data_IF_466048617674
#
_entry.id   IF_466048617674
#
_cell.length_a   1.000
_cell.length_b   1.000
_cell.length_c   1.000
_cell.angle_alpha   90.00
_cell.angle_beta   90.00
_cell.angle_gamma   90.00
#
_symmetry.space_group_name_H-M   'P 1'
#
loop_
_entity.id
_entity.type
_entity.pdbx_description
1 polymer ?
#
# COMPACT_ATOMS: atom_id res chain seq x y z
N UNK A 1 6.64 -8.36 -16.92
CA UNK A 1 6.71 -8.58 -15.19
C UNK A 1 6.34 -7.06 -14.18
N UNK A 2 5.15 -7.26 -13.53
CA UNK A 2 4.72 -6.33 -12.62
C UNK A 2 6.13 -6.02 -11.59
N UNK A 3 6.88 -5.29 -11.34
CA UNK A 3 7.46 -5.12 -10.49
C UNK A 3 6.63 -4.66 -9.19
N UNK A 4 5.67 -5.43 -8.55
CA UNK A 4 5.51 -5.02 -7.80
C UNK A 4 6.61 -4.09 -6.74
N UNK A 5 6.49 -2.97 -6.57
CA UNK A 5 7.49 -2.46 -5.49
C UNK A 5 7.04 -2.45 -4.36
N UNK A 6 8.35 -2.80 -3.41
CA UNK A 6 8.49 -3.38 -2.16
C UNK A 6 7.18 -2.45 -1.44
N UNK A 7 7.63 -1.28 -1.64
CA UNK A 7 6.21 -0.33 -0.53
C UNK A 7 4.76 -1.07 -1.08
N UNK A 8 4.54 -1.99 -2.17
CA UNK A 8 3.31 -2.41 -2.97
C UNK A 8 3.14 -3.92 -1.93
N UNK A 9 4.19 -4.58 -1.75
CA UNK A 9 4.03 -5.81 -0.75
C UNK A 9 3.91 -5.32 0.73
N UNK A 10 4.75 -4.51 1.18
CA UNK A 10 4.45 -4.01 2.67
C UNK A 10 3.00 -3.90 2.31
N UNK A 11 2.20 -3.32 2.14
CA UNK A 11 0.96 -2.72 1.85
C UNK A 11 0.00 -4.04 1.95
N UNK A 12 0.69 -5.04 1.13
CA UNK A 12 -0.35 -5.88 0.86
C UNK A 12 -0.26 -6.56 2.67
N UNK A 13 0.70 -7.05 2.97
CA UNK A 13 1.40 -8.20 4.25
C UNK A 13 0.38 -7.43 5.47
N UNK A 14 0.29 -5.75 5.89
CA UNK A 14 -0.30 -5.18 6.80
C UNK A 14 -1.78 -5.40 6.53
N UNK A 15 -2.04 -5.52 5.38
CA UNK A 15 -3.62 -6.07 5.01
C UNK A 15 -3.72 -7.16 5.54
N UNK A 16 -3.23 -7.89 5.64
CA UNK A 16 -3.10 -9.90 5.92
C UNK A 16 -3.24 -9.69 7.27
N UNK A 17 -2.28 -9.06 8.21
CA UNK A 17 -1.74 -8.59 9.73
C UNK A 17 -2.76 -8.36 10.05
N UNK A 18 -3.73 -7.45 10.13
CA UNK A 18 -5.03 -6.95 10.25
C UNK A 18 -4.39 -5.31 11.58
N UNK A 19 -3.33 -5.73 11.95
CA UNK A 19 -3.14 -4.81 12.57
C UNK A 19 -1.31 -4.64 12.58
N UNK A 20 -0.85 -5.20 11.87
CA UNK A 20 0.85 -5.00 11.19
C UNK A 20 1.84 -5.55 12.35
N UNK A 21 1.09 -6.63 12.71
CA UNK A 21 1.99 -7.04 14.22
C UNK A 21 2.45 -8.74 13.44
N UNK A 22 2.70 -8.55 12.21
CA UNK A 22 3.36 -9.76 11.59
C UNK A 22 4.48 -8.92 10.59
N UNK A 23 5.44 -8.82 10.64
CA UNK A 23 6.37 -9.07 8.89
C UNK A 23 6.35 -10.50 8.36
N UNK A 24 5.77 -10.26 6.90
CA UNK A 24 6.06 -11.15 6.08
C UNK A 24 6.17 -10.62 4.19
N UNK A 25 6.15 -11.81 3.60
CA UNK A 25 6.51 -11.08 2.22
C UNK A 25 6.12 -12.42 1.25
N UNK A 26 5.72 -12.04 0.05
CA UNK A 26 4.76 -12.84 -1.01
C UNK A 26 5.64 -12.77 -2.18
N UNK A 27 5.85 -13.71 -2.91
CA UNK A 27 6.35 -13.52 -4.41
C UNK A 27 5.25 -14.44 -5.37
N UNK A 28 5.10 -13.57 -6.56
CA UNK A 28 4.13 -14.00 -7.10
C UNK A 28 5.00 -13.85 -8.61
N UNK A 29 4.92 -15.06 -9.55
CA UNK A 29 5.40 -14.69 -10.41
C UNK A 29 4.21 -15.82 -11.46
N UNK A 30 3.94 -15.27 -12.90
CA UNK A 30 2.48 -15.19 -13.81
C UNK A 30 3.30 -16.67 -14.52
N UNK A 31 4.33 -17.10 -14.29
CA UNK A 31 5.16 -18.35 -14.78
C UNK A 31 5.15 -18.32 -16.58
N UNK A 32 4.99 -17.07 -17.03
CA UNK A 32 4.53 -16.47 -18.52
C UNK A 32 5.54 -15.68 -19.18
N UNK A 33 7.15 -15.13 -18.01
CA UNK A 33 7.74 -14.41 -18.88
C UNK A 33 9.24 -15.58 -19.44
N UNK A 34 9.76 -15.59 -20.41
CA UNK A 34 10.55 -16.08 -21.41
C UNK A 34 12.00 -15.75 -20.86
N UNK A 35 12.35 -16.29 -19.76
CA UNK A 35 13.70 -16.28 -19.45
C UNK A 35 14.85 -16.35 -20.58
N UNK A 36 14.66 -17.05 -21.27
CA UNK A 36 15.68 -18.11 -22.27
C UNK A 36 15.59 -16.99 -23.03
N UNK A 37 14.78 -16.62 -23.38
CA UNK A 37 15.03 -14.92 -24.90
C UNK A 37 15.25 -13.91 -24.31
N UNK A 38 15.57 -13.50 -22.87
CA UNK A 38 16.52 -12.30 -22.57
C UNK A 38 17.18 -13.06 -21.53
N UNK A 39 18.52 -14.17 -22.05
CA UNK A 39 19.10 -14.74 -20.68
C UNK A 39 20.06 -14.14 -20.58
N UNK A 40 20.78 -12.92 -21.41
CA UNK A 40 21.89 -11.92 -21.45
C UNK A 40 21.40 -10.51 -19.87
N UNK A 41 20.22 -10.46 -19.80
CA UNK A 41 19.54 -9.81 -18.48
C UNK A 41 19.68 -10.67 -17.49
N UNK A 42 18.97 -11.93 -17.65
CA UNK A 42 19.06 -12.88 -16.04
C UNK A 42 20.30 -14.07 -16.42
N UNK A 43 21.21 -13.74 -16.34
CA UNK A 43 21.80 -15.32 -16.34
C UNK A 43 22.21 -15.76 -14.85
N UNK A 44 21.73 -15.14 -14.56
CA UNK A 44 21.50 -16.23 -13.06
C UNK A 44 20.32 -17.05 -13.03
N UNK A 45 19.66 -16.95 -14.42
CA UNK A 45 18.51 -17.96 -14.29
C UNK A 45 18.79 -19.03 -15.71
N UNK A 46 19.81 -17.97 -16.60
CA UNK A 46 19.98 -18.75 -17.98
C UNK A 46 21.24 -19.47 -18.07
N UNK A 47 21.90 -19.86 -17.06
CA UNK A 47 23.47 -20.35 -16.86
C UNK A 47 23.54 -20.93 -16.29
N UNK A 48 24.55 -22.18 -16.14
CA UNK A 48 24.69 -23.08 -15.46
C UNK A 48 24.87 -22.58 -14.04
N UNK A 49 24.32 -23.13 -12.76
CA UNK A 49 24.41 -22.27 -10.98
C UNK A 49 25.63 -23.63 -10.70
N UNK A 50 26.65 -23.37 -10.51
CA UNK A 50 27.59 -24.72 -9.74
C UNK A 50 26.94 -24.62 -8.53
N UNK A 51 26.32 -23.78 -7.96
CA UNK A 51 26.25 -23.86 -6.53
C UNK A 51 24.48 -24.95 -6.23
N UNK A 52 23.69 -25.43 -7.30
CA UNK A 52 22.76 -26.25 -7.80
C UNK A 52 23.02 -27.34 -8.40
N UNK A 53 24.50 -27.73 -8.44
CA UNK A 53 25.10 -29.27 -9.18
C UNK A 53 24.95 -28.94 -10.72
N UNK A 54 25.57 -27.73 -11.46
CA UNK A 54 25.27 -27.20 -12.58
C UNK A 54 24.53 -27.10 -13.56
N UNK A 55 23.19 -27.09 -12.92
CA UNK A 55 21.58 -26.89 -13.45
C UNK A 55 21.78 -25.45 -14.08
N UNK A 56 20.91 -25.28 -15.51
CA UNK A 56 20.04 -24.13 -15.58
C UNK A 56 18.69 -24.25 -15.43
N UNK A 57 18.09 -23.06 -14.16
CA UNK A 57 17.13 -23.30 -13.92
C UNK A 57 15.72 -22.60 -14.86
N UNK A 58 15.83 -22.14 -16.04
CA UNK A 58 15.46 -21.68 -17.16
C UNK A 58 14.92 -23.05 -18.13
N UNK A 59 16.06 -23.61 -18.26
CA UNK A 59 16.30 -24.87 -18.95
C UNK A 59 15.44 -26.37 -17.49
N UNK A 60 15.65 -26.29 -16.83
CA UNK A 60 15.08 -27.33 -16.25
C UNK A 60 13.68 -27.06 -15.52
N UNK A 61 13.07 -26.00 -15.19
CA UNK A 61 12.14 -25.82 -14.46
C UNK A 61 11.09 -24.64 -15.17
N UNK A 62 11.42 -24.78 -16.84
CA UNK A 62 10.66 -23.72 -17.47
C UNK A 62 10.66 -22.59 -16.99
N UNK A 63 9.85 -21.99 -17.76
CA UNK A 63 9.57 -19.83 -17.47
C UNK A 63 8.30 -20.40 -16.40
N UNK A 64 7.68 -21.57 -15.90
CA UNK A 64 6.48 -21.36 -15.05
C UNK A 64 7.32 -21.90 -13.73
N UNK A 65 8.49 -22.19 -13.13
CA UNK A 65 8.92 -22.66 -12.56
C UNK A 65 10.67 -21.89 -12.18
N UNK A 66 11.51 -21.58 -12.75
CA UNK A 66 12.84 -21.11 -12.84
C UNK A 66 12.79 -20.35 -11.79
N UNK A 67 12.07 -19.25 -11.48
CA UNK A 67 12.22 -18.00 -10.90
C UNK A 67 12.01 -18.80 -9.57
N UNK A 68 11.12 -19.40 -8.96
CA UNK A 68 10.21 -19.83 -7.74
C UNK A 68 11.37 -20.70 -7.12
N UNK A 69 11.66 -21.89 -7.92
CA UNK A 69 12.52 -22.96 -7.60
C UNK A 69 13.96 -22.05 -7.49
N UNK A 70 14.58 -21.45 -7.89
CA UNK A 70 15.73 -20.57 -7.48
C UNK A 70 15.63 -19.83 -5.98
N UNK A 71 14.46 -19.16 -6.10
CA UNK A 71 14.07 -18.30 -4.83
C UNK A 71 14.16 -19.65 -3.96
N UNK A 72 13.42 -20.34 -4.06
CA UNK A 72 13.36 -21.63 -2.83
C UNK A 72 14.17 -22.43 -2.62
N UNK A 73 15.27 -22.92 -3.82
CA UNK A 73 16.49 -24.32 -3.18
C UNK A 73 17.65 -23.45 -3.55
N UNK A 74 17.55 -22.19 -3.59
CA UNK A 74 19.18 -21.53 -3.49
C UNK A 74 19.02 -20.46 -2.53
N UNK A 75 17.99 -19.48 -2.82
CA UNK A 75 17.91 -18.12 -2.22
C UNK A 75 17.62 -18.13 -0.74
N UNK A 76 16.69 -18.99 -0.14
CA UNK A 76 16.15 -19.29 0.44
C UNK A 76 16.84 -19.88 1.72
N UNK A 77 16.97 -21.05 0.95
CA UNK A 77 17.97 -22.32 1.03
C UNK A 77 19.35 -21.46 1.87
N UNK A 78 20.00 -20.43 1.09
CA UNK A 78 21.05 -19.89 1.54
C UNK A 78 21.54 -19.15 2.47
N UNK A 79 20.54 -17.78 2.54
CA UNK A 79 20.47 -16.74 3.35
C UNK A 79 18.97 -16.68 4.65
N UNK A 80 18.57 -18.05 4.49
CA UNK A 80 17.51 -18.42 5.34
C UNK A 80 16.89 -17.70 6.00
N UNK A 81 15.76 -16.78 4.54
CA UNK A 81 15.02 -15.97 4.60
C UNK A 81 13.53 -16.54 4.24
N UNK A 82 13.32 -16.84 5.69
CA UNK A 82 12.01 -18.15 5.97
C UNK A 82 11.44 -17.51 6.99
N UNK A 83 10.07 -17.24 6.89
CA UNK A 83 9.13 -16.93 7.80
C UNK A 83 8.90 -17.53 9.12
N UNK A 84 8.57 -17.10 10.18
CA UNK A 84 8.17 -17.49 11.59
C UNK A 84 6.85 -18.52 11.72
N UNK A 85 6.94 -19.79 12.21
CA UNK A 85 5.58 -20.05 12.03
C UNK A 85 4.49 -19.09 12.51
N UNK A 86 5.17 -18.54 14.09
CA UNK A 86 3.88 -17.59 14.66
C UNK A 86 3.61 -16.37 13.74
N UNK A 87 4.37 -16.10 12.59
CA UNK A 87 4.07 -14.64 12.08
C UNK A 87 3.75 -15.59 10.72
N UNK A 88 3.69 -16.46 10.55
CA UNK A 88 2.23 -17.29 9.24
C UNK A 88 1.67 -17.47 9.80
N UNK A 89 1.32 -17.96 11.58
CA UNK A 89 0.05 -18.26 12.03
C UNK A 89 -0.98 -16.75 12.01
N UNK A 90 -0.21 -16.18 12.33
CA UNK A 90 -0.62 -14.57 12.75
C UNK A 90 -1.21 -13.85 11.37
N UNK A 91 -0.45 -14.32 9.99
CA UNK A 91 -1.19 -13.65 8.97
C UNK A 91 -1.85 -14.96 8.25
N UNK A 92 -2.34 -15.57 8.17
CA UNK A 92 -3.33 -16.63 7.82
C UNK A 92 -4.79 -16.45 9.20
N UNK A 93 -4.62 -16.25 9.94
CA UNK A 93 -5.37 -15.52 11.02
C UNK A 93 -6.24 -14.06 10.36
N UNK A 94 -5.03 -13.32 9.83
CA UNK A 94 -5.48 -12.38 9.33
C UNK A 94 -6.57 -12.54 7.77
N UNK A 95 -5.80 -13.39 7.37
CA UNK A 95 -6.63 -13.81 5.83
C UNK A 95 -8.18 -14.31 5.89
N UNK A 96 -8.28 -14.93 7.35
CA UNK A 96 -9.54 -15.57 7.57
C UNK A 96 -10.31 -14.41 7.15
N UNK A 97 -10.40 -13.02 8.24
CA UNK A 97 -11.31 -12.44 7.91
C UNK A 97 -11.25 -10.85 6.84
N UNK A 98 -10.68 -11.28 5.64
CA UNK A 98 -9.78 -10.15 4.91
C UNK A 98 -11.36 -10.01 4.04
N UNK A 99 -12.25 -10.81 3.39
CA UNK A 99 -13.26 -10.90 3.06
C UNK A 99 -14.81 -9.83 3.45
N UNK A 100 -14.35 -9.57 4.62
CA UNK A 100 -15.35 -9.35 5.44
C UNK A 100 -14.89 -7.95 5.57
N UNK A 101 -13.32 -7.31 6.10
CA UNK A 101 -12.49 -6.31 6.32
C UNK A 101 -12.43 -5.11 4.70
N UNK A 102 -12.09 -6.00 4.44
CA UNK A 102 -12.03 -4.93 2.42
C UNK A 102 -13.65 -4.27 2.26
N UNK A 103 -14.90 -4.93 2.07
CA UNK A 103 -15.54 -4.39 2.07
C UNK A 103 -15.97 -3.14 2.72
N UNK A 104 -15.51 -2.81 3.93
CA UNK A 104 -15.81 -1.90 4.94
C UNK A 104 -15.03 -1.32 4.83
N UNK A 105 -13.32 -1.22 4.37
CA UNK A 105 -12.50 -0.03 4.31
C UNK A 105 -12.40 0.59 3.19
N UNK A 106 -12.99 0.01 2.08
CA UNK A 106 -14.04 0.28 0.16
C UNK A 106 -14.79 1.08 0.92
N UNK A 107 -15.97 1.04 1.82
CA UNK A 107 -17.19 1.62 1.84
C UNK A 107 -16.70 2.98 2.40
N UNK A 108 -15.78 3.00 3.47
CA UNK A 108 -14.94 4.21 4.35
C UNK A 108 -14.33 5.16 3.79
N UNK A 109 -13.48 4.53 2.91
CA UNK A 109 -12.10 4.98 1.91
C UNK A 109 -14.00 6.27 1.07
N UNK A 110 -14.76 5.32 -0.10
CA UNK A 110 -15.45 5.96 -0.57
C UNK A 110 -16.18 7.32 0.30
N UNK A 111 -17.01 7.30 1.36
CA UNK A 111 -17.83 7.94 1.52
C UNK A 111 -16.61 8.95 2.36
N UNK A 112 -15.64 8.95 3.05
CA UNK A 112 -14.97 9.79 2.92
C UNK A 112 -14.12 10.74 2.39
N UNK A 113 -14.04 10.03 1.35
CA UNK A 113 -13.44 11.02 -0.18
C UNK A 113 -14.51 12.11 -0.74
N UNK A 114 -15.99 11.17 -0.45
CA UNK A 114 -17.19 12.37 -1.52
C UNK A 114 -16.90 13.11 0.02
N UNK A 115 -17.54 13.20 1.21
CA UNK A 115 -16.90 14.11 1.67
C UNK A 115 -16.17 15.04 2.17
N UNK A 116 -14.90 14.79 1.68
CA UNK A 116 -13.34 15.84 1.36
C UNK A 116 -13.64 16.21 0.50
N UNK A 117 -14.23 15.66 -0.64
CA UNK A 117 -14.09 16.94 -2.07
C UNK A 117 -15.00 17.65 -2.28
N UNK A 118 -16.01 17.67 -1.03
CA UNK A 118 -17.64 18.62 -1.05
C UNK A 118 -17.07 19.73 -0.06
N UNK A 119 -15.73 19.33 0.75
CA UNK A 119 -15.47 20.31 2.01
C UNK A 119 -14.45 21.50 1.64
N UNK A 120 -15.11 22.83 2.14
CA UNK A 120 -13.98 24.25 1.68
C UNK A 120 -12.24 24.00 1.85
N UNK A 121 -12.21 23.55 2.72
CA UNK A 121 -11.25 24.02 3.33
C UNK A 121 -9.93 22.74 2.60
N UNK A 122 -10.42 22.31 1.31
CA UNK A 122 -9.86 20.58 1.03
C UNK A 122 -9.38 21.28 -0.90
N UNK A 123 -8.07 21.58 -1.04
CA UNK A 123 -7.87 21.69 -2.58
C UNK A 123 -7.82 20.53 -3.44
N UNK A 124 -7.48 19.41 -2.96
CA UNK A 124 -7.51 18.21 -3.67
C UNK A 124 -8.20 16.96 -3.21
N UNK A 125 -8.44 15.88 -4.07
CA UNK A 125 -8.48 14.89 -3.16
C UNK A 125 -8.32 13.83 -4.15
N UNK A 126 -7.57 12.66 -4.02
CA UNK A 126 -6.87 11.63 -5.03
C UNK A 126 -7.24 10.37 -4.27
N UNK A 127 -8.62 9.83 -5.32
CA UNK A 127 -9.46 8.68 -4.53
C UNK A 127 -9.77 8.00 -5.83
N UNK A 128 -8.98 7.24 -6.20
CA UNK A 128 -9.76 6.26 -7.61
C UNK A 128 -11.12 5.78 -7.95
N UNK A 129 -11.95 5.78 -6.58
CA UNK A 129 -13.68 5.70 -6.25
C UNK A 129 -14.20 7.07 -7.09
N UNK A 130 -13.31 7.96 -7.20
CA UNK A 130 -14.27 9.53 -7.39
C UNK A 130 -14.17 9.57 -9.13
N UNK A 131 -15.39 9.95 -9.14
CA UNK A 131 -15.74 10.48 -10.82
C UNK A 131 -15.01 10.90 -11.20
N UNK A 132 -14.64 12.34 -10.41
CA UNK A 132 -13.92 13.39 -10.85
C UNK A 132 -12.04 13.01 -11.21
N UNK A 133 -11.95 11.79 -10.41
CA UNK A 133 -10.41 11.18 -10.31
C UNK A 133 -10.05 10.18 -12.01
N UNK A 134 -8.52 11.20 -12.39
CA UNK A 134 -8.65 10.82 -14.03
C UNK A 134 -8.41 9.30 -14.05
N UNK A 135 -8.04 8.22 -13.35
CA UNK A 135 -8.07 6.77 -13.11
C UNK A 135 -9.64 5.90 -13.42
N UNK A 136 -10.55 6.81 -12.93
CA UNK A 136 -11.97 6.26 -12.29
C UNK A 136 -12.18 4.90 -13.54
N UNK A 137 -12.40 5.30 -14.22
CA UNK A 137 -12.54 4.36 -15.77
C UNK A 137 -11.56 3.01 -15.39
N UNK A 138 -10.69 3.22 -14.81
CA UNK A 138 -9.70 2.02 -15.03
C UNK A 138 -9.68 1.45 -13.67
N UNK A 139 -10.44 2.15 -12.40
CA UNK A 139 -10.53 1.66 -11.18
C UNK A 139 -11.96 0.58 -11.71
N UNK A 140 -12.42 1.20 -12.37
CA UNK A 140 -13.69 0.43 -12.61
C UNK A 140 -13.88 -0.90 -13.47
N UNK A 141 -12.76 -0.85 -14.05
CA UNK A 141 -12.37 -1.80 -15.20
C UNK A 141 -11.62 -2.66 -14.17
N UNK A 142 -10.43 -2.64 -13.46
CA UNK A 142 -9.48 -3.23 -12.72
C UNK A 142 -9.83 -3.83 -11.47
N UNK A 143 -10.28 -3.03 -10.64
CA UNK A 143 -11.34 -3.20 -9.20
C UNK A 143 -12.37 -2.74 -9.22
N UNK A 144 -13.37 -3.74 -9.88
CA UNK A 144 -14.51 -4.07 -9.54
C UNK A 144 -15.72 -3.57 -8.43
N UNK A 145 -14.70 -4.46 -7.58
CA UNK A 145 -15.62 -4.48 -5.70
C UNK A 145 -14.74 -3.11 -5.25
N UNK A 146 -14.58 -2.26 -5.68
CA UNK A 146 -14.16 -0.69 -5.10
C UNK A 146 -12.55 -0.48 -4.65
N UNK A 147 -11.91 0.71 -4.95
CA UNK A 147 -10.64 0.82 -5.23
C UNK A 147 -9.84 0.92 -3.75
N UNK A 148 -9.99 1.24 -2.66
CA UNK A 148 -9.02 0.84 -1.51
C UNK A 148 -9.92 1.36 -0.08
N UNK A 149 -9.24 1.21 0.99
CA UNK A 149 -9.67 2.25 1.99
C UNK A 149 -8.34 3.29 2.33
N UNK A 150 -7.65 4.11 1.21
CA UNK A 150 -6.81 4.78 1.41
C UNK A 150 -7.16 6.10 0.23
N UNK A 151 -7.09 7.09 1.26
CA UNK A 151 -7.66 8.79 0.63
C UNK A 151 -6.29 9.42 0.65
N UNK A 152 -5.97 9.92 -0.34
CA UNK A 152 -4.81 11.25 0.03
C UNK A 152 -5.50 12.55 -0.59
N UNK A 153 -5.41 14.28 -0.14
CA UNK A 153 -6.17 14.99 -0.24
C UNK A 153 -5.05 16.12 0.40
N UNK A 154 -5.11 17.27 0.01
CA UNK A 154 -4.47 18.28 0.28
C UNK A 154 -5.23 19.47 1.12
N UNK A 155 -4.65 20.24 2.02
CA UNK A 155 -5.37 20.95 2.96
C UNK A 155 -4.87 22.72 1.80
N UNK A 156 -5.57 23.40 2.31
CA UNK A 156 -5.73 24.90 2.15
C UNK A 156 -5.26 25.57 3.16
N UNK A 157 -3.70 25.99 3.37
CA UNK A 157 -3.03 26.54 4.52
C UNK A 157 -1.93 25.48 4.79
N UNK A 158 -1.51 24.95 3.90
CA UNK A 158 -0.30 24.33 3.39
C UNK A 158 0.18 23.18 4.19
N UNK A 159 1.35 23.32 5.00
CA UNK A 159 1.58 22.04 5.87
C UNK A 159 1.63 22.49 7.51
N UNK A 160 0.80 23.45 7.91
CA UNK A 160 0.51 24.10 9.07
C UNK A 160 -1.24 23.52 9.03
N UNK A 161 -1.78 23.90 7.65
CA UNK A 161 -3.10 23.20 8.09
C UNK A 161 -3.34 21.88 8.34
N UNK A 162 -2.79 20.72 7.41
CA UNK A 162 -1.90 19.54 7.73
C UNK A 162 -1.85 19.02 8.90
N UNK A 163 -0.17 19.74 9.70
CA UNK A 163 -0.45 19.39 11.40
C UNK A 163 -1.66 19.86 12.39
N UNK A 164 -2.41 20.70 11.87
CA UNK A 164 -3.71 21.49 12.26
C UNK A 164 -4.44 20.05 12.98
N UNK A 165 -5.12 19.63 11.29
CA UNK A 165 -5.74 18.83 10.92
C UNK A 165 -5.64 17.35 11.68
N UNK A 166 -4.28 16.72 11.56
CA UNK A 166 -4.14 15.39 12.22
C UNK A 166 -3.77 15.18 13.59
N UNK A 167 -3.48 17.07 14.26
CA UNK A 167 -3.27 16.84 16.02
C UNK A 167 -4.64 16.94 16.47
N UNK A 168 -5.54 17.35 15.93
CA UNK A 168 -7.18 17.62 16.31
C UNK A 168 -7.79 16.05 15.72
N UNK A 169 -7.19 15.46 15.11
CA UNK A 169 -8.20 13.88 15.28
C UNK A 169 -8.54 13.16 16.17
N UNK A 170 -9.53 12.57 16.87
CA UNK A 170 -9.78 11.89 17.81
C UNK A 170 -9.66 10.50 17.73
N UNK A 171 -10.33 9.80 16.52
CA UNK A 171 -10.18 8.55 16.41
C UNK A 171 -9.62 8.05 15.38
N UNK A 172 -8.47 9.01 14.41
CA UNK A 172 -7.95 8.76 13.20
C UNK A 172 -6.16 8.81 13.89
N UNK A 173 -5.42 7.92 14.18
CA UNK A 173 -4.14 8.02 14.67
C UNK A 173 -3.32 8.10 13.72
N UNK A 174 -1.96 9.35 14.23
CA UNK A 174 -0.63 9.27 13.84
C UNK A 174 0.14 8.13 13.01
N UNK A 175 0.40 7.44 12.39
CA UNK A 175 0.60 6.55 12.07
C UNK A 175 1.07 6.53 10.59
N UNK A 176 1.77 4.74 10.23
CA UNK A 176 2.48 4.94 9.04
C UNK A 176 1.80 3.95 8.38
N UNK A 177 0.74 3.17 8.87
CA UNK A 177 0.13 1.64 8.76
C UNK A 177 -0.91 2.17 7.75
N UNK A 178 -1.14 1.20 7.22
CA UNK A 178 -2.46 1.20 6.01
C UNK A 178 -2.99 -0.14 5.82
N UNK A 179 -4.22 -0.08 5.69
CA UNK A 179 -5.38 -1.24 5.93
C UNK A 179 -5.55 -1.61 7.41
N UNK A 180 -4.94 -0.85 8.69
CA UNK A 180 -5.37 -1.60 9.72
C UNK A 180 -6.52 -1.40 10.34
N UNK A 181 -7.40 -1.99 11.36
CA UNK A 181 -8.29 -2.05 11.68
C UNK A 181 -8.76 -0.71 12.14
N UNK A 182 -7.93 0.27 12.64
CA UNK A 182 -7.99 1.72 13.00
C UNK A 182 -7.71 2.70 12.05
N UNK A 183 -8.11 3.78 12.29
CA UNK A 183 -8.17 4.72 10.84
C UNK A 183 -6.59 5.08 11.26
N UNK A 184 -5.64 5.47 10.24
CA UNK A 184 -4.03 6.52 10.84
C UNK A 184 -3.87 6.91 9.40
N UNK A 185 -3.43 8.18 9.56
CA UNK A 185 -3.48 9.65 9.04
C UNK A 185 -1.93 9.63 9.06
N UNK A 186 -1.58 10.34 8.08
CA UNK A 186 0.04 10.70 8.12
C UNK A 186 0.05 11.71 7.09
N UNK A 187 0.97 12.86 7.37
CA UNK A 187 1.90 13.84 5.96
C UNK A 187 3.12 13.44 6.21
N UNK A 188 4.08 12.85 4.97
CA UNK A 188 4.57 12.63 4.24
C UNK A 188 5.57 13.84 4.47
N UNK A 189 5.19 14.93 4.19
CA UNK A 189 6.21 15.59 4.59
C UNK A 189 7.17 16.24 5.67
N UNK A 190 6.36 15.58 6.54
CA UNK A 190 7.12 15.52 8.21
C UNK A 190 7.07 14.37 8.67
N UNK A 191 6.91 13.34 8.13
CA UNK A 191 7.33 12.03 8.88
C UNK A 191 8.63 11.19 7.45
N UNK A 192 7.86 10.39 6.36
CA UNK A 192 8.59 9.75 5.78
C UNK A 192 9.65 10.50 4.97
N UNK A 193 8.80 11.51 3.93
CA UNK A 193 9.77 12.43 3.48
C UNK A 193 10.22 13.91 3.96
N UNK A 194 10.56 13.80 5.49
CA UNK A 194 11.15 15.09 6.18
C UNK A 194 12.43 15.54 5.91
N UNK A 195 13.43 15.17 5.12
CA UNK A 195 14.47 15.16 4.80
C UNK A 195 14.40 16.25 3.46
N UNK A 196 13.12 16.39 2.65
CA UNK A 196 12.90 16.85 1.75
C UNK A 196 12.64 18.39 1.49
N UNK A 197 13.26 19.09 0.66
CA UNK A 197 12.97 20.38 0.89
C UNK A 197 11.45 20.14 -0.09
N UNK A 198 10.55 21.65 -0.05
CA UNK A 198 9.42 21.61 -0.49
C UNK A 198 9.66 21.14 -2.23
N UNK A 199 10.07 21.95 -2.78
CA UNK A 199 10.31 22.07 -4.59
C UNK A 199 10.52 20.30 -4.49
N UNK A 200 11.73 19.18 -3.89
CA UNK A 200 11.92 18.32 -4.11
C UNK A 200 10.17 17.49 -3.43
N UNK A 201 9.62 17.87 -2.58
CA UNK A 201 8.24 17.49 -2.71
C UNK A 201 7.44 17.03 -3.57
N UNK A 202 7.29 18.11 -4.04
CA UNK A 202 6.47 18.42 -5.18
C UNK A 202 6.82 18.04 -6.20
N UNK A 203 7.79 17.84 -6.53
CA UNK A 203 8.33 16.79 -7.94
C UNK A 203 8.55 15.74 -7.37
N UNK A 204 8.68 15.31 -6.62
CA UNK A 204 8.33 13.45 -5.81
C UNK A 204 6.64 13.45 -5.27
N UNK A 205 5.60 14.12 -6.11
CA UNK A 205 4.36 13.86 -6.40
C UNK A 205 3.80 13.78 -4.62
N UNK A 206 4.62 14.66 -3.42
CA UNK A 206 4.10 13.72 -2.25
C UNK A 206 3.92 16.11 -1.72
N UNK A 207 3.30 16.90 -2.10
CA UNK A 207 3.50 17.89 -1.72
C UNK A 207 3.41 18.32 -0.14
N UNK A 208 3.63 19.18 0.68
CA UNK A 208 3.54 19.64 2.22
C UNK A 208 2.10 19.54 2.54
N UNK A 209 1.61 19.72 1.78
CA UNK A 209 -0.05 20.29 2.24
C UNK A 209 -0.95 18.61 2.38
N UNK A 210 -0.43 17.39 1.46
CA UNK A 210 -0.84 16.38 1.40
C UNK A 210 -0.79 15.58 2.80
N UNK A 211 -2.18 15.40 3.11
CA UNK A 211 -2.54 14.13 4.03
C UNK A 211 -2.87 13.04 3.41
N UNK A 212 -2.22 11.81 3.65
CA UNK A 212 -2.68 10.24 3.51
C UNK A 212 -3.30 9.69 4.82
N UNK A 213 -4.67 9.55 4.80
CA UNK A 213 -5.57 8.55 5.82
C UNK A 213 -5.71 7.21 4.94
N UNK A 214 -6.09 6.33 5.87
CA UNK A 214 -5.93 5.26 5.89
C UNK A 214 -7.07 4.44 6.65
N UNK A 215 -8.56 4.51 6.06
CA UNK A 215 -9.44 4.57 6.89
C UNK A 215 -9.75 3.20 7.14
N UNK A 216 -9.93 2.89 8.66
CA UNK A 216 -9.93 1.67 9.03
C UNK A 216 -11.60 1.18 9.10
N UNK A 217 -12.36 0.15 10.08
CA UNK A 217 -13.08 -0.52 10.26
C UNK A 217 -14.33 0.60 11.12
N UNK A 218 -13.91 1.85 11.72
CA UNK A 218 -14.49 2.17 12.30
C UNK A 218 -16.37 2.91 11.65
N UNK A 219 -17.09 3.03 11.95
CA UNK A 219 -18.30 3.54 11.32
C UNK A 219 -18.01 4.87 10.57
N UNK A 220 -18.46 4.71 9.66
CA UNK A 220 -18.42 6.07 8.48
C UNK A 220 -18.80 7.69 8.85
N UNK A 221 -20.06 7.31 10.03
CA UNK A 221 -20.45 8.69 10.17
C UNK A 221 -19.76 9.24 11.71
N UNK A 222 -18.87 8.21 12.13
CA UNK A 222 -17.74 8.69 13.03
C UNK A 222 -16.75 9.39 12.73
N UNK A 223 -16.37 8.43 11.49
CA UNK A 223 -15.33 9.22 10.73
C UNK A 223 -15.39 10.72 10.03
N UNK A 224 -16.24 10.69 10.11
CA UNK A 224 -16.65 11.51 8.84
C UNK A 224 -17.16 12.82 9.84
N UNK A 225 -17.76 12.36 11.09
CA UNK A 225 -17.31 13.28 12.38
C UNK A 225 -16.26 13.66 12.90
N UNK A 226 -15.37 12.53 13.21
CA UNK A 226 -13.90 12.98 13.62
C UNK A 226 -13.25 13.96 12.57
N UNK A 227 -13.47 13.73 11.31
CA UNK A 227 -12.75 14.64 9.94
C UNK A 227 -13.03 15.98 10.13
N UNK A 228 -14.44 16.16 10.43
CA UNK A 228 -15.11 17.21 10.02
C UNK A 228 -14.39 18.67 11.33
N UNK A 229 -14.46 17.86 12.43
CA UNK A 229 -14.09 18.36 13.87
C UNK A 229 -12.74 18.54 13.65
N UNK A 230 -11.56 18.03 13.08
CA UNK A 230 -10.31 18.21 12.85
C UNK A 230 -10.13 19.47 11.71
N UNK A 231 -11.01 19.51 10.43
CA UNK A 231 -10.88 20.49 9.91
C UNK A 231 -11.50 21.91 9.97
N UNK A 232 -12.63 21.99 10.81
CA UNK A 232 -13.02 22.85 11.60
C UNK A 232 -12.00 23.49 12.73
N UNK A 233 -10.95 22.67 13.09
CA UNK A 233 -10.16 23.44 14.00
C UNK A 233 -8.92 23.85 13.59
N UNK A 234 -8.81 24.05 11.69
CA UNK A 234 -8.07 24.78 11.06
C UNK A 234 -8.32 26.26 11.16
N UNK A 235 -7.44 27.40 11.29
CA UNK A 235 -8.06 28.53 10.88
C UNK A 235 -8.54 28.84 9.80
N UNK A 236 -8.95 29.87 9.41
CA UNK A 236 -9.28 30.30 7.84
C UNK A 236 -8.27 30.95 7.75
#
# INVERSE_FOLDING_TARGET
MYTCNLESMENKIKTFSKFGDALGGAIVDSGKFDWMAHADKYPGLCTPDESYHGITYAEKFGKEGAFITKCTAQLMRDFGCMQSPQSAFILNLGLESLHVRMPKHVENGQAVAEFLEQHPKISYVNYPGLPSNKYYERAKKYLPNGGCGVVSFGLKGGRAAASTFMQNLKLGAIETHVADARTCCLNPATSTHRQMTDEQLKEAGVPAELVRISLGLEDKEDLISDISQALDAIAE
#
